data_IF_605696868906
#
_entry.id   IF_605696868906
#
_cell.length_a   1.000
_cell.length_b   1.000
_cell.length_c   1.000
_cell.angle_alpha   90.00
_cell.angle_beta   90.00
_cell.angle_gamma   90.00
#
_symmetry.space_group_name_H-M   'P 1'
#
loop_
_entity.id
_entity.type
_entity.pdbx_description
1 polymer ?
#
# COMPACT_ATOMS: atom_id res chain seq x y z
N UNK A 1 -32.20 -77.46 -17.02
CA UNK A 1 -32.44 -75.55 -17.48
C UNK A 1 -32.62 -74.95 -16.01
N UNK A 2 -31.29 -74.31 -15.82
CA UNK A 2 -31.15 -73.84 -14.92
C UNK A 2 -31.77 -71.91 -15.20
N UNK A 3 -32.69 -71.88 -13.75
CA UNK A 3 -33.17 -70.05 -14.04
C UNK A 3 -32.31 -69.31 -13.46
N UNK A 4 -31.85 -67.61 -13.90
CA UNK A 4 -31.09 -66.76 -13.63
C UNK A 4 -31.40 -66.67 -12.42
N UNK A 5 -30.79 -66.56 -11.27
CA UNK A 5 -31.23 -65.49 -10.00
C UNK A 5 -30.96 -64.05 -10.62
N UNK A 6 -31.89 -63.36 -10.16
CA UNK A 6 -32.22 -62.07 -10.66
C UNK A 6 -31.23 -61.02 -9.57
N UNK A 7 -30.79 -60.25 -9.87
CA UNK A 7 -29.73 -59.32 -9.51
C UNK A 7 -30.86 -58.49 -8.75
N UNK A 8 -30.87 -58.24 -7.11
CA UNK A 8 -31.38 -57.56 -6.77
C UNK A 8 -30.80 -56.26 -6.68
N UNK A 9 -31.00 -54.88 -7.25
CA UNK A 9 -31.04 -53.59 -7.34
C UNK A 9 -31.85 -53.01 -6.76
N UNK A 10 -30.90 -52.53 -5.59
CA UNK A 10 -31.09 -51.48 -4.79
C UNK A 10 -31.38 -50.61 -5.16
N UNK A 11 -32.51 -49.89 -5.57
CA UNK A 11 -33.25 -48.92 -6.72
C UNK A 11 -32.84 -48.48 -5.06
N UNK A 12 -31.97 -46.93 -4.94
CA UNK A 12 -32.25 -45.62 -4.41
C UNK A 12 -33.59 -44.94 -5.05
N UNK A 13 -34.25 -45.30 -3.55
CA UNK A 13 -35.59 -44.66 -4.02
C UNK A 13 -35.48 -42.64 -4.15
N UNK A 14 -35.63 -42.04 -5.57
CA UNK A 14 -35.48 -40.73 -5.85
C UNK A 14 -36.81 -40.50 -3.90
N UNK A 15 -36.03 -40.07 -3.33
CA UNK A 15 -36.90 -39.23 -2.36
C UNK A 15 -37.44 -38.26 -3.37
N UNK A 16 -38.57 -38.01 -3.08
CA UNK A 16 -39.44 -36.79 -3.66
C UNK A 16 -39.52 -35.26 -2.93
N UNK A 17 -38.71 -34.72 -2.96
CA UNK A 17 -37.95 -34.07 -2.66
C UNK A 17 -39.07 -32.43 -2.81
N UNK A 18 -39.62 -31.83 -1.85
CA UNK A 18 -40.44 -30.74 -2.28
C UNK A 18 -39.85 -29.79 -3.11
N UNK A 19 -40.56 -29.33 -4.51
CA UNK A 19 -40.64 -28.20 -5.06
C UNK A 19 -39.68 -26.89 -4.49
N UNK A 20 -40.42 -26.34 -3.80
CA UNK A 20 -40.13 -25.57 -2.91
C UNK A 20 -38.81 -25.44 -2.03
N UNK A 21 -38.61 -26.89 -1.38
CA UNK A 21 -37.10 -27.56 -0.84
C UNK A 21 -35.93 -27.40 -1.68
N UNK A 22 -36.55 -27.95 -2.95
CA UNK A 22 -35.37 -28.14 -4.40
C UNK A 22 -35.22 -26.35 -4.41
N UNK A 23 -36.02 -25.67 -4.74
CA UNK A 23 -35.76 -23.85 -5.17
C UNK A 23 -34.45 -23.52 -4.03
N UNK A 24 -35.16 -23.77 -3.27
CA UNK A 24 -34.23 -23.23 -2.03
C UNK A 24 -33.10 -23.77 -2.31
N UNK A 25 -32.49 -24.72 -2.18
CA UNK A 25 -31.62 -25.61 -1.88
C UNK A 25 -30.53 -24.76 -3.80
N UNK A 26 -31.10 -24.86 -5.01
CA UNK A 26 -30.08 -23.93 -6.09
C UNK A 26 -30.09 -22.88 -6.09
N UNK A 27 -31.11 -22.23 -5.31
CA UNK A 27 -30.86 -20.77 -4.92
C UNK A 27 -29.34 -20.33 -4.09
N UNK A 28 -29.60 -21.32 -2.59
CA UNK A 28 -28.01 -21.35 -1.84
C UNK A 28 -27.13 -21.53 -2.21
N UNK A 29 -26.81 -22.74 -3.03
CA UNK A 29 -25.70 -23.36 -4.14
C UNK A 29 -25.29 -22.15 -5.13
N UNK A 30 -26.60 -21.32 -5.44
CA UNK A 30 -26.06 -20.35 -6.94
C UNK A 30 -26.02 -19.64 -6.38
N UNK A 31 -25.59 -18.82 -5.30
CA UNK A 31 -25.11 -18.07 -4.71
C UNK A 31 -23.34 -18.08 -4.17
N UNK A 32 -23.26 -19.46 -3.55
CA UNK A 32 -22.19 -19.54 -2.87
C UNK A 32 -20.91 -20.70 -3.39
N UNK A 33 -21.58 -21.77 -4.42
CA UNK A 33 -20.51 -22.44 -4.94
C UNK A 33 -19.40 -22.16 -6.10
N UNK A 34 -19.34 -21.31 -5.94
CA UNK A 34 -18.41 -20.48 -7.25
C UNK A 34 -17.89 -19.23 -6.52
N UNK A 35 -17.80 -19.45 -5.02
CA UNK A 35 -16.71 -18.46 -4.23
C UNK A 35 -15.98 -19.39 -3.16
N UNK A 36 -15.12 -18.58 -2.85
CA UNK A 36 -14.54 -18.55 -1.31
C UNK A 36 -15.14 -18.41 -0.18
N UNK A 37 -14.86 -18.66 1.15
CA UNK A 37 -15.26 -18.44 2.34
C UNK A 37 -15.21 -17.13 2.28
N UNK A 38 -14.30 -16.24 2.16
CA UNK A 38 -13.96 -14.84 2.10
C UNK A 38 -15.02 -14.49 0.95
N UNK A 39 -15.19 -14.65 0.20
CA UNK A 39 -15.81 -13.81 -0.86
C UNK A 39 -17.47 -13.68 -0.65
N UNK A 40 -17.60 -15.01 -0.51
CA UNK A 40 -19.04 -15.24 0.40
C UNK A 40 -19.37 -14.22 1.85
N UNK A 41 -18.38 -14.03 2.86
CA UNK A 41 -18.26 -13.46 3.66
C UNK A 41 -18.31 -11.78 3.38
N UNK A 42 -17.56 -11.26 1.93
CA UNK A 42 -17.34 -10.07 1.84
C UNK A 42 -18.88 -9.48 1.04
N UNK A 43 -19.58 -10.56 0.58
CA UNK A 43 -20.58 -9.81 -0.48
C UNK A 43 -22.07 -10.03 0.73
N UNK A 44 -21.61 -10.65 2.08
CA UNK A 44 -22.66 -10.30 2.91
C UNK A 44 -22.75 -8.87 3.70
N UNK A 45 -21.51 -8.94 4.02
CA UNK A 45 -20.92 -7.55 4.73
C UNK A 45 -20.93 -5.84 3.91
N UNK A 46 -20.52 -6.28 2.69
CA UNK A 46 -20.72 -5.19 1.76
C UNK A 46 -21.72 -4.46 1.16
N UNK A 47 -22.76 -4.80 1.54
CA UNK A 47 -24.40 -4.28 1.31
C UNK A 47 -25.05 -3.98 2.56
N UNK A 48 -24.26 -2.76 3.15
CA UNK A 48 -25.17 -1.87 4.34
C UNK A 48 -26.07 -1.32 3.58
N UNK A 49 -26.28 -0.72 2.54
CA UNK A 49 -27.16 -0.02 2.54
C UNK A 49 -28.60 -1.30 1.85
N UNK A 50 -28.31 -1.82 1.54
CA UNK A 50 -29.31 -2.93 1.42
C UNK A 50 -29.54 -4.22 1.91
N UNK A 51 -30.18 -4.10 3.32
CA UNK A 51 -30.49 -5.11 4.82
C UNK A 51 -31.42 -6.05 4.05
N UNK A 52 -31.56 -6.52 2.61
CA UNK A 52 -32.54 -7.20 2.06
C UNK A 52 -31.95 -8.82 1.76
N UNK A 53 -30.51 -8.56 1.39
CA UNK A 53 -29.46 -10.38 1.31
C UNK A 53 -29.50 -11.26 1.99
N UNK A 54 -30.33 -11.11 3.43
CA UNK A 54 -29.95 -12.53 4.15
C UNK A 54 -30.19 -13.66 3.56
N UNK A 55 -29.53 -14.59 2.58
CA UNK A 55 -29.23 -15.65 1.88
C UNK A 55 -30.45 -16.85 2.70
N UNK A 56 -31.03 -16.60 3.78
CA UNK A 56 -31.35 -17.77 4.68
C UNK A 56 -32.38 -17.10 4.55
N UNK A 57 -33.37 -15.83 4.34
CA UNK A 57 -34.47 -15.18 4.29
C UNK A 57 -35.61 -16.47 3.40
N UNK A 58 -37.00 -16.46 3.95
CA UNK A 58 -37.95 -17.45 3.80
C UNK A 58 -37.05 -18.25 3.40
N UNK A 59 -36.69 -19.22 4.78
CA UNK A 59 -36.15 -20.89 4.48
C UNK A 59 -37.86 -21.68 4.86
N UNK A 60 -37.52 -22.86 4.10
CA UNK A 60 -38.86 -23.66 3.72
C UNK A 60 -38.64 -24.68 4.67
N UNK A 61 -40.14 -25.39 5.19
CA UNK A 61 -39.51 -26.71 6.17
C UNK A 61 -39.13 -27.96 5.43
N UNK A 62 -37.77 -28.19 5.77
CA UNK A 62 -36.96 -28.88 5.71
C UNK A 62 -36.92 -30.73 5.38
N UNK A 63 -38.46 -30.76 6.20
CA UNK A 63 -39.00 -32.42 6.40
C UNK A 63 -38.86 -33.34 5.66
N UNK A 64 -38.76 -33.55 4.16
CA UNK A 64 -37.78 -34.54 3.47
C UNK A 64 -36.75 -34.43 2.86
N UNK A 65 -35.85 -33.81 3.27
CA UNK A 65 -34.29 -33.93 3.10
C UNK A 65 -33.18 -35.28 3.65
N UNK A 66 -32.38 -35.63 3.02
CA UNK A 66 -31.02 -36.66 3.33
C UNK A 66 -30.82 -35.40 4.90
N UNK A 67 -30.08 -35.97 5.66
CA UNK A 67 -29.74 -35.61 7.09
C UNK A 67 -28.47 -35.04 6.63
N UNK A 68 -28.21 -35.52 5.55
CA UNK A 68 -26.84 -34.68 5.21
C UNK A 68 -26.92 -33.21 4.35
N UNK A 69 -27.62 -33.37 3.71
CA UNK A 69 -28.32 -32.10 2.83
C UNK A 69 -28.81 -30.86 3.75
N UNK A 70 -29.83 -31.49 4.80
CA UNK A 70 -30.48 -30.70 6.29
C UNK A 70 -28.98 -29.78 6.85
N UNK A 71 -28.30 -30.59 7.21
CA UNK A 71 -26.86 -30.44 7.84
C UNK A 71 -26.55 -29.68 7.05
N UNK A 72 -25.77 -29.61 5.96
CA UNK A 72 -25.09 -28.67 5.32
C UNK A 72 -26.09 -27.72 4.97
N UNK A 73 -27.23 -27.49 4.91
CA UNK A 73 -27.93 -26.12 5.16
C UNK A 73 -28.12 -25.28 6.39
N UNK A 74 -28.16 -26.25 7.88
CA UNK A 74 -28.31 -25.55 9.04
C UNK A 74 -27.13 -24.99 9.32
N UNK A 75 -25.37 -25.43 8.54
CA UNK A 75 -24.46 -25.40 8.99
C UNK A 75 -24.29 -24.00 8.24
N UNK A 76 -24.42 -23.69 6.87
CA UNK A 76 -24.49 -22.15 5.99
C UNK A 76 -24.59 -21.50 6.92
N UNK A 77 -26.11 -21.66 7.35
CA UNK A 77 -27.06 -20.92 7.89
C UNK A 77 -26.19 -20.81 9.50
N UNK A 78 -25.98 -21.29 10.17
CA UNK A 78 -25.15 -20.79 11.03
C UNK A 78 -23.72 -20.34 10.85
N UNK A 79 -22.97 -20.01 9.87
CA UNK A 79 -21.81 -19.24 9.50
C UNK A 79 -22.22 -17.87 8.78
N UNK A 80 -23.30 -17.99 8.05
CA UNK A 80 -23.64 -16.71 7.46
C UNK A 80 -24.57 -15.67 8.05
N UNK A 81 -25.66 -16.34 8.46
CA UNK A 81 -27.11 -15.61 9.68
C UNK A 81 -26.12 -14.45 9.98
N UNK A 82 -26.76 -13.00 9.90
CA UNK A 82 -26.77 -12.07 10.41
C UNK A 82 -26.37 -12.09 12.07
N UNK A 83 -25.36 -11.35 12.79
CA UNK A 83 -24.89 -12.05 14.01
C UNK A 83 -24.42 -13.15 14.26
N UNK A 84 -23.93 -13.93 13.44
CA UNK A 84 -23.39 -15.12 13.64
C UNK A 84 -21.77 -15.02 14.13
N UNK A 85 -21.63 -15.65 14.95
CA UNK A 85 -20.32 -15.53 15.27
C UNK A 85 -19.35 -16.06 14.67
N UNK A 86 -19.06 -16.57 13.61
CA UNK A 86 -18.34 -16.41 12.02
C UNK A 86 -18.03 -15.14 11.47
N UNK A 87 -19.08 -15.01 11.26
CA UNK A 87 -19.70 -13.70 10.22
C UNK A 87 -18.80 -12.36 11.19
N UNK A 88 -19.43 -12.50 12.25
CA UNK A 88 -18.72 -11.29 13.42
C UNK A 88 -16.90 -11.41 13.87
N UNK A 89 -16.86 -12.95 13.92
CA UNK A 89 -15.17 -12.83 13.33
C UNK A 89 -14.58 -12.49 11.90
N UNK A 90 -15.25 -12.62 11.06
CA UNK A 90 -14.75 -11.87 9.61
C UNK A 90 -14.60 -11.18 9.82
N UNK A 91 -15.57 -9.81 10.57
CA UNK A 91 -16.12 -8.56 10.50
C UNK A 91 -14.95 -7.82 11.09
N UNK A 92 -14.58 -8.86 12.28
CA UNK A 92 -13.19 -7.82 13.00
C UNK A 92 -11.69 -8.68 12.21
N UNK A 93 -12.03 -9.39 11.99
CA UNK A 93 -10.73 -9.88 11.08
C UNK A 93 -10.18 -8.60 9.50
N UNK A 94 -11.38 -9.09 9.19
CA UNK A 94 -11.56 -7.78 7.65
C UNK A 94 -11.14 -6.17 8.31
N UNK A 95 -11.65 -5.97 9.80
CA UNK A 95 -10.65 -4.58 10.29
C UNK A 95 -9.27 -4.56 10.67
N UNK A 96 -9.36 -6.02 11.16
CA UNK A 96 -7.82 -6.02 11.28
C UNK A 96 -7.08 -5.34 10.71
N UNK A 97 -7.06 -6.63 9.77
CA UNK A 97 -6.58 -6.57 7.87
C UNK A 97 -6.58 -4.94 7.34
N UNK A 98 -7.46 -4.52 7.42
CA UNK A 98 -7.32 -2.83 6.81
C UNK A 98 -6.59 -1.87 7.48
N UNK A 99 -6.75 -2.32 9.04
CA UNK A 99 -5.89 -1.48 9.71
C UNK A 99 -4.26 -1.51 9.66
N UNK A 100 -4.17 -2.69 9.50
CA UNK A 100 -2.28 -3.30 9.22
C UNK A 100 -1.92 -2.54 8.13
N UNK A 101 -2.84 -2.89 6.91
CA UNK A 101 -2.81 -2.40 5.66
C UNK A 101 -2.30 -0.65 5.38
N UNK A 102 -3.66 -0.16 6.60
CA UNK A 102 -3.86 1.65 6.58
C UNK A 102 -1.84 2.14 6.98
N UNK A 103 -1.72 1.20 8.16
CA UNK A 103 -0.46 1.58 8.93
C UNK A 103 0.95 1.11 7.78
N UNK A 104 0.92 0.30 7.03
CA UNK A 104 1.71 0.18 6.06
C UNK A 104 1.55 0.97 4.81
N UNK A 105 0.68 1.81 4.41
CA UNK A 105 0.32 3.19 3.79
C UNK A 105 0.98 4.24 4.48
N UNK A 106 0.71 4.30 5.93
CA UNK A 106 1.23 5.30 6.39
C UNK A 106 2.55 5.38 6.53
N UNK A 107 3.34 3.93 6.58
CA UNK A 107 4.70 3.77 6.81
C UNK A 107 5.66 4.26 5.23
N UNK A 108 4.75 4.11 4.63
CA UNK A 108 5.31 4.28 2.82
C UNK A 108 6.03 5.77 2.41
N UNK A 109 4.27 5.79 3.15
CA UNK A 109 4.16 7.74 3.38
C UNK A 109 5.17 8.28 3.74
N UNK A 110 5.24 7.98 5.00
CA UNK A 110 6.15 9.02 5.92
C UNK A 110 7.63 8.60 5.79
N UNK A 111 8.15 7.14 4.78
CA UNK A 111 9.76 7.04 4.33
C UNK A 111 10.08 7.82 3.01
N UNK A 112 8.66 8.21 2.13
CA UNK A 112 8.82 9.08 1.39
C UNK A 112 8.90 10.42 1.44
N UNK A 113 8.86 11.11 2.76
CA UNK A 113 8.33 12.36 2.91
C UNK A 113 10.04 12.39 3.59
N UNK A 114 10.52 11.19 4.58
CA UNK A 114 11.93 11.60 5.06
C UNK A 114 12.75 11.69 3.81
N UNK A 115 12.62 10.98 2.64
CA UNK A 115 13.41 10.83 1.72
C UNK A 115 13.43 12.49 1.24
N UNK A 116 12.42 12.56 0.77
CA UNK A 116 12.62 14.44 0.11
C UNK A 116 13.46 15.14 0.94
N UNK A 117 12.91 15.36 2.30
CA UNK A 117 13.64 15.53 3.25
C UNK A 117 15.03 16.03 3.49
N UNK A 118 15.57 14.10 3.47
CA UNK A 118 17.12 14.00 3.48
C UNK A 118 18.01 15.02 2.03
N UNK A 119 16.95 14.53 0.77
CA UNK A 119 17.28 15.42 -0.62
C UNK A 119 17.23 16.88 -0.18
N UNK A 120 16.18 17.55 0.42
CA UNK A 120 16.40 18.82 0.84
C UNK A 120 17.43 19.65 1.00
N UNK A 121 18.04 18.90 2.66
CA UNK A 121 18.86 19.16 3.33
C UNK A 121 20.52 18.87 2.84
N UNK A 122 20.57 18.20 1.45
CA UNK A 122 21.37 17.80 0.88
C UNK A 122 21.87 18.99 0.02
N UNK A 123 20.62 19.29 -0.62
CA UNK A 123 20.94 20.40 -1.32
C UNK A 123 21.22 21.89 -0.86
N UNK A 124 20.67 22.09 0.57
CA UNK A 124 20.90 23.25 1.57
C UNK A 124 22.53 23.04 1.58
N UNK A 125 22.91 21.83 2.29
CA UNK A 125 24.74 21.74 2.38
C UNK A 125 25.32 21.98 1.45
N UNK A 126 24.94 21.92 0.14
CA UNK A 126 25.75 21.44 -1.17
C UNK A 126 25.96 22.71 -1.42
N UNK A 127 24.73 24.01 -1.40
CA UNK A 127 24.33 25.31 -1.49
C UNK A 127 25.52 26.10 -0.82
N UNK A 128 25.54 25.56 0.43
CA UNK A 128 26.31 26.33 1.34
C UNK A 128 27.51 26.01 1.38
N UNK A 129 28.23 24.90 0.85
CA UNK A 129 29.35 24.76 0.36
C UNK A 129 29.83 25.75 -0.85
N UNK A 130 29.32 25.58 -1.80
CA UNK A 130 29.37 26.16 -3.10
C UNK A 130 29.39 27.61 -2.61
N UNK A 131 28.54 28.43 -1.86
CA UNK A 131 28.65 29.35 -1.51
C UNK A 131 29.87 29.98 -0.75
N UNK A 132 30.63 28.90 -0.03
CA UNK A 132 31.83 29.09 1.25
C UNK A 132 32.88 29.13 -0.25
N UNK A 133 32.60 28.20 -0.99
CA UNK A 133 33.73 28.23 -2.14
C UNK A 133 33.94 29.73 -3.07
N UNK A 134 32.73 30.36 -3.63
CA UNK A 134 32.52 31.51 -3.92
C UNK A 134 33.03 32.49 -2.94
N UNK A 135 32.81 32.53 -1.90
CA UNK A 135 33.61 33.37 -0.80
C UNK A 135 35.05 33.39 -0.87
N UNK A 136 35.76 32.78 -0.89
CA UNK A 136 37.10 32.29 -0.74
C UNK A 136 37.68 32.23 -2.39
N UNK A 137 37.15 32.33 -3.19
CA UNK A 137 38.15 32.19 -4.76
C UNK A 137 37.65 34.32 -4.85
N UNK A 138 36.82 34.73 -4.56
CA UNK A 138 36.38 36.51 -4.43
C UNK A 138 37.60 36.72 -3.47
N UNK A 139 37.92 36.32 -2.57
CA UNK A 139 39.01 36.64 -1.59
C UNK A 139 40.12 36.35 -2.03
N UNK A 140 40.16 35.58 -2.90
CA UNK A 140 41.48 35.17 -3.04
C UNK A 140 41.96 36.36 -4.67
N UNK A 141 41.03 36.24 -5.50
CA UNK A 141 41.00 37.97 -6.27
C UNK A 141 41.41 39.09 -5.83
N UNK A 142 41.01 39.12 -4.30
CA UNK A 142 41.00 40.46 -4.20
C UNK A 142 42.51 40.67 -3.68
N UNK A 143 43.32 39.28 -2.91
CA UNK A 143 44.56 38.84 -2.95
C UNK A 143 45.63 39.61 -4.12
N UNK A 144 45.05 38.71 -5.14
CA UNK A 144 46.13 38.97 -6.32
C UNK A 144 45.84 40.27 -6.99
N UNK A 145 44.57 41.35 -6.64
CA UNK A 145 44.73 42.63 -6.70
C UNK A 145 45.52 43.77 -6.26
N UNK A 146 45.74 43.70 -4.84
CA UNK A 146 46.32 43.75 -3.67
C UNK A 146 47.69 43.73 -4.09
N UNK A 147 48.65 41.94 -4.75
CA UNK A 147 49.66 42.32 -5.56
C UNK A 147 50.33 42.92 -6.34
N UNK A 148 48.83 42.62 -7.15
CA UNK A 148 49.24 43.78 -8.78
C UNK A 148 49.69 44.94 -8.55
N UNK A 149 48.45 45.71 -7.27
CA UNK A 149 48.51 47.00 -6.90
C UNK A 149 50.29 47.54 -6.11
N UNK A 150 50.29 46.68 -5.59
CA UNK A 150 51.62 46.41 -4.85
C UNK A 150 53.15 46.78 -5.65
N UNK A 151 53.06 45.81 -6.90
CA UNK A 151 53.63 45.41 -7.80
C UNK A 151 53.80 46.51 -9.37
N UNK A 152 53.12 47.10 -8.98
CA UNK A 152 52.87 48.63 -10.23
C UNK A 152 53.58 49.76 -8.75
N UNK A 153 53.03 50.05 -7.88
CA UNK A 153 53.70 50.88 -7.05
C UNK A 153 55.52 50.98 -6.89
N UNK A 154 55.78 49.32 -6.88
CA UNK A 154 57.47 49.29 -6.60
C UNK A 154 58.08 49.62 -7.87
N UNK A 155 57.30 49.53 -8.95
CA UNK A 155 58.08 50.22 -10.29
C UNK A 155 57.79 51.68 -9.85
N UNK A 156 56.69 51.90 -9.73
CA UNK A 156 57.03 53.86 -9.63
C UNK A 156 58.24 54.05 -8.58
N UNK A 157 58.26 53.41 -7.37
CA UNK A 157 58.91 53.89 -6.65
C UNK A 157 60.90 53.82 -7.24
N UNK A 158 60.89 53.14 -8.07
CA UNK A 158 61.70 52.33 -8.86
C UNK A 158 62.64 51.24 -7.89
N UNK A 159 61.65 50.84 -6.99
CA UNK A 159 62.64 49.46 -6.13
C UNK A 159 62.65 48.54 -7.53
N UNK A 160 62.02 48.27 -8.55
CA UNK A 160 61.71 46.95 -9.23
C UNK A 160 62.21 47.37 -10.91
N UNK A 161 62.67 46.54 -11.48
CA UNK A 161 63.01 46.71 -13.06
C UNK A 161 61.84 46.09 -13.66
N UNK A 162 62.00 46.73 -15.05
CA UNK A 162 60.56 46.70 -15.60
C UNK A 162 60.52 44.95 -16.32
N UNK A 163 61.88 44.43 -16.18
CA UNK A 163 61.23 42.85 -16.36
C UNK A 163 60.89 42.30 -15.44
N UNK A 164 61.23 42.63 -14.62
CA UNK A 164 60.95 41.34 -13.26
C UNK A 164 59.30 41.89 -12.96
N UNK A 165 58.28 43.25 -13.02
CA UNK A 165 57.33 43.36 -12.63
C UNK A 165 56.71 43.00 -14.09
N UNK A 166 56.86 43.14 -15.15
CA UNK A 166 56.17 42.65 -16.38
C UNK A 166 56.11 40.60 -16.13
N UNK A 167 56.72 40.01 -15.59
CA UNK A 167 56.97 39.08 -15.53
C UNK A 167 55.87 38.94 -14.62
N UNK A 168 55.90 39.36 -13.38
CA UNK A 168 54.75 39.39 -11.68
C UNK A 168 53.33 39.58 -12.60
N UNK A 169 53.15 40.91 -13.46
CA UNK A 169 52.35 41.01 -13.66
C UNK A 169 51.55 39.78 -14.70
N UNK A 170 52.56 39.49 -15.52
CA UNK A 170 51.69 38.11 -16.21
C UNK A 170 51.05 37.17 -15.35
N UNK A 171 51.99 36.75 -14.61
CA UNK A 171 51.72 35.49 -13.40
C UNK A 171 50.31 35.83 -12.91
N UNK A 172 50.29 37.39 -12.36
CA UNK A 172 48.98 37.44 -11.39
C UNK A 172 47.65 37.30 -12.79
N UNK A 173 48.25 38.27 -13.57
CA UNK A 173 46.70 37.69 -14.29
C UNK A 173 46.53 36.81 -15.22
N UNK A 174 46.96 35.74 -14.96
CA UNK A 174 46.68 34.39 -15.46
C UNK A 174 46.26 33.30 -14.10
N UNK A 175 46.71 34.26 -13.01
CA UNK A 175 45.88 33.59 -11.46
C UNK A 175 44.81 34.46 -11.64
N UNK A 176 44.32 35.77 -11.93
CA UNK A 176 42.98 36.35 -11.75
C UNK A 176 42.11 35.77 -13.06
N UNK A 177 42.77 35.46 -13.77
CA UNK A 177 41.54 34.79 -15.10
C UNK A 177 41.10 33.51 -14.64
N UNK A 178 41.68 32.88 -14.17
CA UNK A 178 42.01 31.15 -13.61
C UNK A 178 40.62 31.18 -12.49
N UNK A 179 40.91 32.40 -11.48
CA UNK A 179 39.81 32.31 -10.38
C UNK A 179 38.62 32.90 -10.72
N UNK A 180 38.28 33.41 -11.87
CA UNK A 180 37.16 34.15 -12.50
C UNK A 180 36.07 33.02 -13.15
N UNK A 181 37.27 32.24 -14.23
CA UNK A 181 37.02 31.33 -14.22
C UNK A 181 36.17 30.21 -13.14
N UNK A 182 36.90 30.03 -12.72
CA UNK A 182 36.42 29.23 -11.48
C UNK A 182 35.37 29.72 -10.65
N UNK A 183 34.78 31.12 -10.50
CA UNK A 183 34.00 31.97 -9.80
C UNK A 183 32.97 31.53 -11.09
N UNK A 184 32.83 32.03 -12.11
CA UNK A 184 31.88 31.56 -13.11
C UNK A 184 31.30 30.29 -13.09
N UNK A 185 32.18 29.24 -13.23
CA UNK A 185 31.56 27.74 -13.20
C UNK A 185 30.76 27.28 -11.89
N UNK A 186 31.10 28.16 -10.76
CA UNK A 186 30.52 27.97 -9.10
C UNK A 186 29.18 28.64 -9.33
N UNK A 187 29.02 30.22 -9.88
CA UNK A 187 27.83 30.19 -10.22
C UNK A 187 26.55 29.70 -10.72
N UNK A 188 27.35 29.19 -12.04
CA UNK A 188 26.14 28.40 -13.21
C UNK A 188 25.59 27.32 -12.21
N UNK A 189 26.75 26.46 -11.53
CA UNK A 189 25.99 25.54 -10.59
C UNK A 189 24.84 26.39 -9.79
N UNK A 190 25.48 27.42 -8.79
CA UNK A 190 24.08 28.08 -8.02
C UNK A 190 23.39 27.98 -8.85
N UNK A 191 23.08 28.49 -9.66
CA UNK A 191 21.87 29.04 -10.98
C UNK A 191 21.02 27.57 -11.24
N UNK A 192 21.53 26.91 -11.47
CA UNK A 192 20.95 25.72 -11.68
C UNK A 192 20.00 24.99 -10.63
N UNK A 193 20.37 25.36 -8.74
CA UNK A 193 20.03 24.96 -7.87
C UNK A 193 18.15 25.13 -7.49
N UNK A 194 18.00 26.57 -7.95
CA UNK A 194 16.41 26.90 -7.16
C UNK A 194 15.14 25.76 -7.99
N UNK A 195 15.81 25.82 -9.18
CA UNK A 195 14.65 24.96 -9.91
C UNK A 195 14.35 23.14 -9.33
N UNK A 196 15.82 23.04 -8.55
CA UNK A 196 15.78 21.52 -7.75
C UNK A 196 15.00 21.38 -6.88
N UNK A 197 15.11 23.20 -6.02
CA UNK A 197 14.69 23.25 -4.70
C UNK A 197 13.26 23.51 -4.70
N UNK A 198 12.71 24.31 -5.76
CA UNK A 198 11.29 24.31 -5.78
C UNK A 198 10.39 23.07 -6.35
N UNK A 199 11.10 22.20 -6.84
CA UNK A 199 10.42 20.95 -7.14
C UNK A 199 10.83 20.08 -5.63
N UNK A 200 11.94 19.92 -4.86
CA UNK A 200 11.60 19.15 -3.91
C UNK A 200 10.65 19.61 -3.01
N UNK A 201 10.48 21.23 -2.69
CA UNK A 201 9.76 21.61 -1.69
C UNK A 201 8.27 21.38 -2.34
N UNK A 202 8.08 21.74 -3.50
CA UNK A 202 6.76 20.92 -3.51
C UNK A 202 6.32 19.35 -3.28
N UNK A 203 7.35 18.80 -3.55
CA UNK A 203 7.30 17.57 -3.27
C UNK A 203 6.98 16.75 -1.94
N UNK A 204 7.74 17.92 -0.97
CA UNK A 204 7.66 17.62 0.66
C UNK A 204 6.23 18.20 0.95
N UNK A 205 5.46 18.91 0.43
CA UNK A 205 4.32 19.67 0.68
C UNK A 205 3.12 18.60 0.51
N UNK A 206 3.33 17.67 -0.32
CA UNK A 206 2.26 17.06 -1.55
C UNK A 206 2.64 15.31 -0.49
N UNK A 207 3.98 15.27 -0.29
CA UNK A 207 3.95 14.12 0.56
C UNK A 207 3.48 14.32 2.25
N UNK A 208 3.99 15.37 2.34
CA UNK A 208 3.28 15.47 3.60
C UNK A 208 1.38 15.73 3.90
N UNK A 209 0.79 16.65 3.12
CA UNK A 209 -0.64 15.93 2.98
C UNK A 209 -1.18 14.66 2.46
N UNK A 210 -0.50 13.89 2.03
CA UNK A 210 -0.62 11.97 2.21
C UNK A 210 -0.29 11.58 3.14
N UNK A 211 0.68 11.86 3.90
CA UNK A 211 0.89 11.44 5.16
C UNK A 211 -0.26 12.07 6.17
N UNK A 212 -1.08 13.29 6.41
CA UNK A 212 -1.54 13.63 7.12
C UNK A 212 -3.23 12.76 6.75
N UNK A 213 -3.58 12.67 4.89
CA UNK A 213 -4.51 12.12 5.05
C UNK A 213 -4.14 10.51 5.27
N UNK A 214 -3.74 10.16 4.82
CA UNK A 214 -3.33 8.21 5.86
C UNK A 214 -3.18 8.06 7.16
N UNK A 215 -2.75 9.20 8.02
CA UNK A 215 -2.70 8.67 9.16
C UNK A 215 -4.71 9.40 9.73
N UNK A 216 -5.57 10.53 8.91
CA UNK A 216 -6.63 10.79 9.05
C UNK A 216 -7.10 9.12 8.53
N UNK A 217 -6.89 8.34 7.87
CA UNK A 217 -7.83 7.52 7.14
C UNK A 217 -7.51 6.62 8.52
N UNK A 218 -6.30 6.57 9.09
CA UNK A 218 -5.95 5.48 9.89
C UNK A 218 -6.73 5.60 11.48
N UNK A 219 -6.65 7.35 11.51
CA UNK A 219 -7.57 7.23 13.10
C UNK A 219 -9.06 7.31 12.71
N UNK A 220 -9.79 7.36 11.95
CA UNK A 220 -11.25 6.75 11.11
C UNK A 220 -11.24 5.63 11.37
N UNK A 221 -10.32 4.59 11.12
CA UNK A 221 -10.72 3.37 11.58
C UNK A 221 -10.90 2.82 12.90
N UNK A 222 -12.22 1.64 13.08
CA UNK A 222 -12.02 0.97 13.94
C UNK A 222 -11.03 0.29 15.01
N UNK A 223 -11.00 0.57 16.44
CA UNK A 223 -9.91 0.46 16.96
C UNK A 223 -9.66 -1.30 16.96
N UNK A 224 -8.46 -1.45 16.58
CA UNK A 224 -7.58 -3.31 16.11
C UNK A 224 -7.85 -3.87 17.40
N UNK A 225 -8.19 -2.77 18.69
CA UNK A 225 -7.99 -4.17 20.13
C UNK A 225 -9.42 -4.48 20.42
N UNK A 226 -9.78 -5.17 19.64
CA UNK A 226 -10.76 -6.48 19.91
C UNK A 226 -10.16 -7.36 20.31
N UNK A 227 -10.59 -7.88 21.50
CA UNK A 227 -10.10 -9.20 22.48
C UNK A 227 -10.35 -10.22 21.72
N UNK A 228 -9.41 -11.48 21.46
CA UNK A 228 -9.71 -12.48 21.03
C UNK A 228 -9.62 -13.19 19.56
N UNK A 229 -8.38 -12.38 18.92
CA UNK A 229 -7.67 -12.51 17.20
C UNK A 229 -7.50 -14.19 17.19
N UNK A 230 -6.83 -15.17 18.25
CA UNK A 230 -6.57 -16.29 17.80
C UNK A 230 -7.96 -17.14 18.22
N UNK A 231 -8.63 -16.91 18.91
CA UNK A 231 -10.25 -17.33 18.96
C UNK A 231 -11.03 -17.35 17.88
N UNK A 232 -10.52 -16.12 17.27
CA UNK A 232 -11.64 -15.76 15.65
C UNK A 232 -11.14 -16.29 14.51
N UNK A 233 -9.59 -16.66 14.55
CA UNK A 233 -8.47 -16.89 13.66
C UNK A 233 -9.02 -18.75 13.53
N UNK A 234 -9.02 -19.80 14.95
CA UNK A 234 -9.28 -20.74 15.05
C UNK A 234 -11.07 -20.79 14.59
N UNK A 235 -11.94 -20.23 14.98
CA UNK A 235 -13.32 -19.92 14.45
C UNK A 235 -13.70 -19.76 13.02
N UNK A 236 -12.77 -19.22 12.46
CA UNK A 236 -12.70 -18.90 11.30
C UNK A 236 -12.15 -20.05 10.23
N UNK A 237 -11.03 -20.77 10.67
CA UNK A 237 -10.28 -21.99 10.09
C UNK A 237 -11.76 -22.92 10.38
N UNK A 238 -12.40 -22.98 11.57
CA UNK A 238 -13.60 -24.24 11.53
C UNK A 238 -14.56 -23.72 10.51
N UNK A 239 -15.27 -22.48 10.28
CA UNK A 239 -15.96 -21.82 9.63
C UNK A 239 -15.51 -22.22 8.09
N UNK A 240 -14.37 -21.74 7.83
CA UNK A 240 -13.90 -22.43 5.97
C UNK A 240 -14.04 -23.99 5.54
N UNK A 241 -13.29 -24.82 6.62
CA UNK A 241 -13.52 -26.30 6.15
C UNK A 241 -15.14 -26.63 6.59
N UNK A 242 -15.97 -25.72 7.42
CA UNK A 242 -17.39 -26.43 7.35
C UNK A 242 -17.87 -25.59 6.12
N UNK A 243 -17.81 -24.76 5.81
CA UNK A 243 -18.51 -23.85 4.30
C UNK A 243 -18.00 -25.22 2.96
N UNK A 244 -17.02 -25.41 2.87
CA UNK A 244 -16.09 -26.46 2.08
C UNK A 244 -17.02 -27.58 1.84
N UNK A 245 -16.57 -28.18 2.98
CA UNK A 245 -17.09 -29.51 2.99
C UNK A 245 -19.02 -29.25 2.73
N UNK A 246 -19.85 -28.32 3.38
CA UNK A 246 -21.73 -28.08 3.16
C UNK A 246 -21.48 -27.63 1.91
N UNK A 247 -21.00 -26.79 0.97
CA UNK A 247 -21.19 -26.59 -0.33
C UNK A 247 -20.98 -27.87 -0.97
N UNK A 248 -20.01 -28.64 -0.90
CA UNK A 248 -19.83 -29.47 -1.68
C UNK A 248 -20.92 -30.77 -1.36
N UNK A 249 -21.24 -31.52 -0.48
CA UNK A 249 -22.39 -31.93 -0.41
C UNK A 249 -23.86 -31.41 -0.52
N UNK A 250 -24.17 -29.95 -1.27
CA UNK A 250 -25.17 -29.61 -1.62
C UNK A 250 -24.91 -29.68 -3.35
N UNK A 251 -23.52 -29.35 -3.86
CA UNK A 251 -23.61 -29.36 -4.84
C UNK A 251 -23.67 -30.75 -5.41
N UNK A 252 -23.20 -32.08 -4.95
CA UNK A 252 -23.14 -33.23 -5.40
C UNK A 252 -24.82 -34.30 -5.30
N UNK A 253 -25.50 -32.94 -4.17
CA UNK A 253 -26.86 -33.38 -3.98
C UNK A 253 -27.58 -33.02 -5.36
N UNK A 254 -27.36 -31.87 -5.96
CA UNK A 254 -28.05 -31.41 -7.06
C UNK A 254 -27.75 -31.81 -8.50
N UNK A 255 -26.45 -32.18 -8.21
CA UNK A 255 -25.66 -33.37 -9.92
C UNK A 255 -26.30 -34.41 -9.91
N UNK A 256 -27.09 -34.79 -8.92
CA UNK A 256 -27.80 -36.49 -8.50
C UNK A 256 -29.37 -36.10 -8.62
N UNK A 257 -29.51 -35.05 -8.57
CA UNK A 257 -30.73 -34.82 -9.22
C UNK A 257 -31.54 -34.53 -10.66
N UNK A 258 -32.39 -35.05 -11.41
CA UNK A 258 -32.78 -35.35 -12.80
C UNK A 258 -33.23 -33.72 -12.99
#
# INVERSE_FOLDING_TARGET
>A
MAAPAEAVSVGVAATKVEPAAMAYIRRVVAALAHKSFDEACDDLISDEDDQTTDLFVDRPELTILPSAVALAINTLEELFRMGSPPLAAYEREAVRYKSVLQKEKVADAMEKLRFIENVIARLDATLAERAACIRAVRATMGVIHSELAAVIARLADGEAGWAEVAFSVRSLVRRLAQAEESEADLLTTVARMPSAFVYFFRQREFSRIRVDAEMAALAAMPEPDMPGHLEDVDLLCDAEESYEKSIGVLTEFLAKQP
#
